data_IF_293799867811
#
_entry.id   IF_293799867811
#
_cell.length_a   1.000
_cell.length_b   1.000
_cell.length_c   1.000
_cell.angle_alpha   90.00
_cell.angle_beta   90.00
_cell.angle_gamma   90.00
#
_symmetry.space_group_name_H-M   'P 1'
#
loop_
_entity.id
_entity.type
_entity.pdbx_description
1 polymer ?
#
# COMPACT_ATOMS: atom_id res chain seq x y z
N UNK A 1 -2.40 -8.43 -24.34
CA UNK A 1 -2.24 -8.57 -25.64
C UNK A 1 -2.30 -10.07 -26.07
N UNK A 2 -1.31 -10.60 -26.09
CA UNK A 2 -0.85 -11.97 -26.68
C UNK A 2 -2.24 -12.57 -26.96
N UNK A 3 -2.91 -12.86 -25.52
CA UNK A 3 -5.15 -13.39 -25.78
C UNK A 3 -5.40 -13.20 -26.95
N UNK A 4 -5.48 -11.49 -26.99
CA UNK A 4 -6.26 -11.13 -27.99
C UNK A 4 -6.12 -11.77 -29.28
N UNK A 5 -4.71 -11.39 -29.43
CA UNK A 5 -4.14 -11.88 -30.97
C UNK A 5 -4.49 -13.36 -30.96
N UNK A 6 -4.21 -14.46 -29.88
CA UNK A 6 -4.38 -15.63 -30.25
C UNK A 6 -5.54 -16.01 -31.16
N UNK A 7 -6.40 -15.41 -30.14
CA UNK A 7 -7.99 -15.58 -30.88
C UNK A 7 -8.65 -15.04 -31.89
N UNK A 8 -7.41 -13.69 -32.18
CA UNK A 8 -7.81 -13.25 -33.86
C UNK A 8 -7.10 -14.01 -34.96
N UNK A 9 -5.87 -14.94 -34.20
CA UNK A 9 -5.63 -15.90 -35.24
C UNK A 9 -6.11 -16.96 -35.56
N UNK A 10 -6.60 -17.38 -34.65
CA UNK A 10 -7.90 -18.75 -34.55
C UNK A 10 -9.01 -18.37 -35.04
N UNK A 11 -9.99 -17.44 -35.05
CA UNK A 11 -10.98 -17.19 -35.80
C UNK A 11 -10.87 -16.92 -37.13
N UNK A 12 -9.30 -16.22 -37.38
CA UNK A 12 -9.04 -16.19 -39.23
C UNK A 12 -8.80 -17.71 -39.78
N UNK A 13 -8.19 -18.05 -39.02
CA UNK A 13 -7.67 -19.66 -39.12
C UNK A 13 -9.24 -20.77 -39.02
N UNK A 14 -10.27 -20.91 -38.63
CA UNK A 14 -11.68 -21.30 -38.66
C UNK A 14 -12.63 -20.45 -39.70
N UNK A 15 -11.92 -19.08 -40.29
CA UNK A 15 -12.78 -18.75 -41.59
C UNK A 15 -12.19 -19.16 -42.40
N UNK A 16 -11.26 -19.38 -42.42
CA UNK A 16 -9.60 -19.70 -43.91
C UNK A 16 -9.91 -21.04 -44.08
N UNK A 17 -9.51 -22.36 -43.21
CA UNK A 17 -9.46 -23.48 -43.32
C UNK A 17 -11.18 -23.96 -43.92
N UNK A 18 -11.83 -23.65 -43.47
CA UNK A 18 -12.85 -24.80 -43.84
C UNK A 18 -13.19 -23.47 -45.53
N UNK A 19 -13.09 -22.77 -46.02
CA UNK A 19 -12.84 -21.96 -47.07
C UNK A 19 -11.84 -22.67 -47.98
N UNK A 20 -10.60 -23.01 -47.61
CA UNK A 20 -9.80 -23.87 -48.60
C UNK A 20 -10.40 -25.01 -48.71
N UNK A 21 -11.37 -25.92 -47.86
CA UNK A 21 -11.27 -27.18 -47.80
C UNK A 21 -12.08 -27.53 -48.90
N UNK A 22 -13.09 -26.33 -48.37
CA UNK A 22 -14.38 -26.32 -49.60
C UNK A 22 -13.92 -26.30 -51.25
N UNK A 23 -13.07 -24.97 -51.27
CA UNK A 23 -12.38 -25.10 -52.63
C UNK A 23 -11.70 -25.86 -53.41
N UNK A 24 -11.24 -26.48 -52.55
CA UNK A 24 -9.87 -28.17 -52.89
C UNK A 24 -11.22 -29.17 -53.33
N UNK A 25 -12.06 -29.57 -53.37
CA UNK A 25 -13.47 -29.90 -53.48
C UNK A 25 -13.45 -30.03 -55.18
N UNK A 26 -13.32 -31.32 -55.63
CA UNK A 26 -13.17 -31.56 -57.19
C UNK A 26 -14.82 -31.54 -57.54
N UNK A 27 -15.85 -30.61 -56.96
CA UNK A 27 -17.43 -30.31 -57.07
C UNK A 27 -17.17 -29.12 -57.83
N UNK A 28 -18.29 -28.43 -58.93
CA UNK A 28 -18.28 -27.52 -59.19
C UNK A 28 -19.10 -26.30 -57.96
N UNK A 29 -18.38 -25.57 -57.92
CA UNK A 29 -18.41 -24.72 -56.75
C UNK A 29 -20.03 -23.80 -57.01
N UNK A 30 -20.83 -24.31 -56.19
CA UNK A 30 -22.37 -24.09 -55.75
C UNK A 30 -22.57 -23.13 -54.26
N UNK A 31 -22.77 -22.01 -54.69
CA UNK A 31 -22.93 -20.94 -53.47
C UNK A 31 -23.42 -21.15 -51.93
N UNK A 32 -24.92 -22.10 -52.79
CA UNK A 32 -25.54 -22.26 -51.96
C UNK A 32 -25.09 -23.15 -50.87
N UNK A 33 -24.86 -24.64 -51.74
CA UNK A 33 -23.97 -25.35 -50.34
C UNK A 33 -22.26 -25.05 -49.76
N UNK A 34 -21.84 -23.81 -50.29
CA UNK A 34 -21.28 -23.19 -49.81
C UNK A 34 -21.88 -22.48 -48.44
N UNK A 35 -22.68 -21.39 -48.63
CA UNK A 35 -23.49 -20.90 -47.31
C UNK A 35 -24.00 -21.87 -46.33
N UNK A 36 -24.69 -23.51 -46.68
CA UNK A 36 -25.42 -24.24 -45.85
C UNK A 36 -24.02 -25.09 -44.95
N UNK A 37 -22.87 -25.06 -45.85
CA UNK A 37 -21.60 -25.50 -45.30
C UNK A 37 -20.87 -24.46 -44.10
N UNK A 38 -20.87 -23.44 -44.77
CA UNK A 38 -20.50 -22.64 -43.81
C UNK A 38 -21.39 -22.07 -42.19
N UNK A 39 -22.40 -21.73 -42.73
CA UNK A 39 -23.57 -22.07 -41.54
C UNK A 39 -23.08 -23.03 -40.06
N UNK A 40 -23.40 -24.32 -40.81
CA UNK A 40 -23.46 -25.29 -40.32
C UNK A 40 -21.91 -25.72 -39.25
N UNK A 41 -20.85 -25.34 -39.87
CA UNK A 41 -19.93 -25.66 -39.07
C UNK A 41 -18.66 -24.38 -38.69
N UNK A 42 -19.11 -23.80 -39.66
CA UNK A 42 -18.08 -22.08 -39.27
C UNK A 42 -18.75 -21.07 -37.83
N UNK A 43 -20.07 -21.51 -38.64
CA UNK A 43 -21.03 -20.48 -37.31
C UNK A 43 -20.88 -21.18 -36.21
N UNK A 44 -21.01 -22.38 -35.78
CA UNK A 44 -20.88 -22.75 -34.36
C UNK A 44 -19.42 -22.57 -33.78
N UNK A 45 -18.23 -23.09 -34.97
CA UNK A 45 -17.37 -22.56 -34.05
C UNK A 45 -16.94 -21.47 -33.64
N UNK A 46 -17.15 -20.29 -34.81
CA UNK A 46 -16.79 -18.97 -34.21
C UNK A 46 -17.65 -18.40 -33.23
N UNK A 47 -19.05 -18.77 -33.16
CA UNK A 47 -19.53 -18.59 -31.77
C UNK A 47 -19.05 -18.77 -30.51
N UNK A 48 -18.84 -20.35 -30.41
CA UNK A 48 -17.74 -21.12 -29.17
C UNK A 48 -16.59 -20.43 -29.34
N UNK A 49 -15.73 -20.03 -29.96
CA UNK A 49 -14.28 -19.21 -29.87
C UNK A 49 -14.85 -17.54 -29.63
N UNK A 50 -15.81 -17.07 -30.18
CA UNK A 50 -16.68 -16.25 -29.32
C UNK A 50 -16.72 -15.77 -28.28
N UNK A 51 -17.10 -16.83 -27.90
CA UNK A 51 -17.98 -16.88 -26.40
C UNK A 51 -16.45 -16.76 -24.92
N UNK A 52 -15.73 -18.14 -26.04
CA UNK A 52 -14.12 -18.00 -25.15
C UNK A 52 -13.64 -16.66 -24.71
N UNK A 53 -13.26 -15.83 -26.20
CA UNK A 53 -12.93 -14.44 -26.27
C UNK A 53 -13.05 -13.65 -25.06
N UNK A 54 -14.65 -13.61 -24.90
CA UNK A 54 -15.36 -12.99 -23.75
C UNK A 54 -14.75 -13.26 -22.55
N UNK A 55 -15.48 -14.73 -22.20
CA UNK A 55 -14.87 -15.59 -21.17
C UNK A 55 -13.36 -15.08 -20.52
N UNK A 56 -12.18 -14.83 -21.92
CA UNK A 56 -11.02 -14.41 -21.19
C UNK A 56 -10.74 -12.85 -21.36
N UNK A 57 -11.57 -12.30 -21.82
CA UNK A 57 -11.22 -10.73 -21.69
C UNK A 57 -12.10 -10.53 -20.41
N UNK A 58 -13.11 -11.09 -20.11
CA UNK A 58 -13.72 -11.04 -18.79
C UNK A 58 -12.80 -10.99 -17.70
N UNK A 59 -12.01 -12.28 -17.30
CA UNK A 59 -11.13 -12.81 -16.41
C UNK A 59 -9.57 -11.46 -16.55
N UNK A 60 -9.66 -11.26 -17.73
CA UNK A 60 -8.21 -10.22 -17.69
C UNK A 60 -8.91 -9.00 -17.54
N UNK A 61 -10.06 -8.32 -17.17
CA UNK A 61 -10.63 -6.89 -16.81
C UNK A 61 -10.82 -7.16 -15.00
N UNK A 62 -11.17 -8.43 -15.41
CA UNK A 62 -11.39 -8.26 -13.59
C UNK A 62 -9.86 -8.20 -12.52
N UNK A 63 -8.92 -8.90 -13.63
CA UNK A 63 -7.92 -9.31 -12.61
C UNK A 63 -7.08 -7.30 -13.04
N UNK A 64 -7.19 -6.76 -13.86
CA UNK A 64 -7.10 -5.39 -14.19
C UNK A 64 -7.34 -4.20 -13.12
N UNK A 65 -8.65 -5.00 -13.07
CA UNK A 65 -9.78 -3.82 -11.60
C UNK A 65 -9.15 -4.18 -10.94
N UNK A 66 -9.04 -5.60 -10.36
CA UNK A 66 -7.93 -5.76 -8.77
C UNK A 66 -6.84 -5.25 -8.74
N UNK A 67 -6.07 -5.02 -9.88
CA UNK A 67 -4.65 -4.13 -9.52
C UNK A 67 -4.72 -2.85 -9.48
N UNK A 68 -5.80 -2.15 -9.89
CA UNK A 68 -6.38 -0.75 -10.09
C UNK A 68 -6.65 -0.44 -8.77
N UNK A 69 -7.68 -1.51 -8.09
CA UNK A 69 -8.39 -1.11 -6.59
C UNK A 69 -7.10 -1.29 -5.74
N UNK A 70 -6.49 -2.35 -5.75
CA UNK A 70 -5.22 -2.51 -4.46
C UNK A 70 -4.05 -1.25 -4.69
N UNK A 71 -3.91 -0.74 -5.67
CA UNK A 71 -3.14 0.48 -6.13
C UNK A 71 -3.61 1.69 -5.43
N UNK A 72 -5.13 1.98 -5.78
CA UNK A 72 -5.81 2.73 -4.99
C UNK A 72 -5.76 3.06 -3.66
N UNK A 73 -6.09 1.63 -2.74
CA UNK A 73 -5.96 1.33 -1.64
C UNK A 73 -4.97 1.32 -1.15
N UNK A 74 -3.65 1.40 -1.54
CA UNK A 74 -2.36 1.35 -1.17
C UNK A 74 -2.04 2.91 -1.19
N UNK A 75 -2.25 4.02 -2.56
CA UNK A 75 -2.14 5.17 -2.41
C UNK A 75 -3.14 6.26 -1.32
N UNK A 76 -4.23 5.76 -1.41
CA UNK A 76 -4.43 6.48 -0.14
C UNK A 76 -4.29 6.11 1.51
N UNK A 77 -3.46 5.01 1.61
CA UNK A 77 -2.97 4.52 3.04
C UNK A 77 -1.44 5.07 2.96
N UNK A 78 -1.28 5.28 1.66
CA UNK A 78 0.62 6.31 1.64
C UNK A 78 -0.09 8.09 1.76
N UNK A 79 -1.22 8.39 1.61
CA UNK A 79 -1.42 9.58 1.47
C UNK A 79 -1.68 10.14 3.15
N UNK A 80 -2.45 9.01 3.75
CA UNK A 80 -3.22 9.11 4.97
C UNK A 80 -1.82 8.94 6.31
N UNK A 81 -0.96 8.39 5.57
CA UNK A 81 0.22 8.42 6.62
C UNK A 81 1.47 9.79 6.42
N UNK A 82 1.28 9.86 4.76
CA UNK A 82 1.67 11.41 5.03
C UNK A 82 1.20 12.32 5.87
N UNK A 83 -0.33 12.51 5.62
CA UNK A 83 -1.16 13.27 6.49
C UNK A 83 -0.76 13.40 8.02
N UNK A 84 -0.24 12.30 8.49
CA UNK A 84 0.00 12.22 9.91
C UNK A 84 1.03 12.19 9.96
N UNK A 85 2.15 12.23 8.64
CA UNK A 85 3.73 12.85 9.41
C UNK A 85 3.67 14.30 8.66
N UNK A 86 3.32 14.43 8.04
CA UNK A 86 2.95 16.38 7.97
C UNK A 86 2.29 16.99 9.53
N UNK A 87 1.43 16.11 10.25
CA UNK A 87 0.62 16.89 11.31
C UNK A 87 2.12 16.60 12.76
N UNK A 88 2.63 15.60 12.37
CA UNK A 88 3.53 15.24 13.31
C UNK A 88 5.32 16.33 13.50
N UNK A 89 4.97 16.53 11.98
CA UNK A 89 6.15 17.79 11.81
C UNK A 89 5.70 19.23 12.47
N UNK A 90 3.96 19.51 12.11
CA UNK A 90 3.74 20.53 12.44
C UNK A 90 3.67 21.09 14.31
N UNK A 91 3.56 19.65 15.09
CA UNK A 91 3.88 19.79 16.06
C UNK A 91 5.16 19.84 16.64
N UNK A 92 5.63 19.31 15.95
CA UNK A 92 7.31 19.63 16.56
C UNK A 92 8.35 20.54 16.14
N UNK A 93 7.41 21.11 15.23
CA UNK A 93 7.62 22.86 14.63
C UNK A 93 6.86 23.86 16.38
N UNK A 94 5.68 23.72 16.33
CA UNK A 94 5.24 23.99 17.37
C UNK A 94 6.31 25.01 18.69
N UNK A 95 6.13 25.91 18.81
CA UNK A 95 6.62 27.13 19.67
C UNK A 95 6.33 26.44 21.17
N UNK A 96 7.41 26.23 22.34
CA UNK A 96 6.61 25.96 23.83
C UNK A 96 7.30 27.31 24.20
N UNK A 97 6.76 27.99 25.38
CA UNK A 97 7.05 28.38 26.15
C UNK A 97 7.83 27.75 27.05
N UNK A 98 8.89 28.62 27.39
CA UNK A 98 9.33 28.10 29.02
C UNK A 98 9.20 29.13 30.01
N UNK A 99 9.52 28.46 30.88
CA UNK A 99 9.19 29.28 32.26
C UNK A 99 9.91 30.49 32.76
N UNK A 100 11.14 30.65 32.15
CA UNK A 100 11.59 31.44 31.59
C UNK A 100 11.66 32.59 30.56
N UNK A 101 10.66 32.60 29.87
CA UNK A 101 10.27 33.10 28.63
C UNK A 101 10.82 33.12 27.59
N UNK A 102 11.99 31.65 27.50
CA UNK A 102 12.68 31.43 25.99
C UNK A 102 11.25 30.34 25.52
N UNK A 103 11.80 31.07 24.16
CA UNK A 103 10.95 29.89 23.14
C UNK A 103 11.74 29.04 22.32
N UNK A 104 11.25 27.49 22.99
CA UNK A 104 11.73 26.34 22.35
C UNK A 104 10.99 25.72 21.27
N UNK A 105 11.41 25.08 20.24
CA UNK A 105 10.83 24.12 19.34
C UNK A 105 10.41 22.89 20.41
N UNK A 106 9.17 22.44 20.00
CA UNK A 106 9.46 20.52 20.62
C UNK A 106 10.78 20.27 19.43
N UNK A 107 10.99 20.34 18.40
CA UNK A 107 11.91 19.61 17.82
C UNK A 107 13.04 19.99 18.71
N UNK A 108 13.50 20.83 19.36
CA UNK A 108 14.89 21.62 19.66
C UNK A 108 14.52 20.64 21.21
N UNK A 109 13.25 20.79 21.41
CA UNK A 109 13.67 19.97 22.97
C UNK A 109 13.94 18.38 23.01
N UNK A 110 13.05 17.95 22.07
CA UNK A 110 13.66 16.20 21.72
C UNK A 110 15.00 15.73 21.25
N UNK A 111 15.82 16.84 20.16
CA UNK A 111 17.04 16.77 19.53
C UNK A 111 17.91 17.04 20.86
N UNK A 112 17.92 17.51 21.87
CA UNK A 112 18.79 17.87 22.97
C UNK A 112 18.94 16.93 24.22
N UNK A 113 18.23 16.14 24.08
CA UNK A 113 18.86 14.60 24.84
C UNK A 113 18.53 15.48 26.23
N UNK A 114 18.44 16.04 27.19
CA UNK A 114 17.35 16.48 28.41
C UNK A 114 16.50 17.73 27.91
N UNK A 115 15.55 17.85 28.40
CA UNK A 115 14.65 18.66 29.04
C UNK A 115 15.32 19.85 29.30
N UNK A 116 15.66 21.12 28.93
CA UNK A 116 16.29 22.37 29.50
C UNK A 116 15.16 22.25 30.53
N UNK A 117 15.90 22.89 31.95
CA UNK A 117 14.64 23.11 33.27
C UNK A 117 14.05 24.49 32.94
N UNK A 118 14.54 25.28 32.22
CA UNK A 118 13.71 26.25 31.56
C UNK A 118 12.27 25.97 30.93
N UNK A 119 12.22 24.84 30.62
CA UNK A 119 11.46 24.28 29.97
C UNK A 119 10.44 22.92 30.18
N UNK A 120 10.75 22.35 31.36
CA UNK A 120 9.95 22.02 32.08
C UNK A 120 8.89 22.13 32.79
N UNK A 121 7.98 22.45 31.87
CA UNK A 121 6.45 22.41 31.83
C UNK A 121 5.26 22.21 31.89
N UNK A 122 4.49 22.29 32.24
CA UNK A 122 3.28 21.62 32.01
C UNK A 122 3.28 21.57 30.21
N UNK A 123 3.02 22.65 29.48
CA UNK A 123 2.95 22.91 28.11
C UNK A 123 3.81 21.94 27.52
N UNK A 124 5.07 21.56 27.67
CA UNK A 124 5.97 20.58 27.36
C UNK A 124 5.49 19.38 26.98
N UNK A 125 4.89 18.89 28.58
CA UNK A 125 4.83 17.75 29.37
C UNK A 125 3.59 17.19 28.65
N UNK A 126 2.76 18.31 28.09
CA UNK A 126 1.41 17.98 26.85
C UNK A 126 1.84 17.98 25.82
N UNK A 127 2.61 18.87 25.28
CA UNK A 127 3.13 18.71 23.45
C UNK A 127 3.84 17.38 23.34
N UNK A 128 4.49 16.50 24.48
CA UNK A 128 5.16 15.84 24.36
C UNK A 128 4.04 14.75 24.57
N UNK A 129 3.07 14.60 25.12
CA UNK A 129 2.19 13.11 25.31
C UNK A 129 1.29 13.24 23.96
N UNK A 130 0.61 14.79 23.16
CA UNK A 130 0.03 14.81 21.65
C UNK A 130 0.79 14.09 20.79
N UNK A 131 2.14 14.52 20.74
CA UNK A 131 3.33 13.90 20.22
C UNK A 131 3.09 12.54 20.24
N UNK A 132 3.82 11.87 21.46
CA UNK A 132 3.65 10.36 21.37
C UNK A 132 2.19 9.38 20.90
N UNK A 133 1.26 10.29 21.63
CA UNK A 133 -0.13 9.60 20.88
C UNK A 133 -0.16 10.07 19.05
N UNK A 134 0.09 10.44 18.55
CA UNK A 134 0.25 10.81 17.34
C UNK A 134 1.31 9.90 16.30
N UNK A 135 2.35 9.98 17.47
CA UNK A 135 3.42 8.72 16.68
C UNK A 135 2.85 7.43 16.74
N UNK A 136 2.18 7.35 17.77
CA UNK A 136 1.73 5.86 18.43
C UNK A 136 0.43 5.51 16.84
N UNK A 137 -0.30 6.42 16.57
CA UNK A 137 -1.58 6.81 15.33
C UNK A 137 -0.55 6.09 14.03
N UNK A 138 0.40 7.14 13.96
CA UNK A 138 1.32 6.54 12.77
C UNK A 138 2.18 5.20 12.62
N UNK A 139 2.66 4.60 13.76
CA UNK A 139 3.21 3.19 13.82
C UNK A 139 1.84 2.16 13.67
N UNK A 140 0.82 2.78 14.16
CA UNK A 140 -0.35 1.57 14.08
C UNK A 140 -0.75 2.02 12.52
N UNK A 141 -1.10 2.84 12.06
CA UNK A 141 -1.03 2.93 10.57
C UNK A 141 -0.06 2.68 9.28
N UNK A 142 0.66 1.96 9.87
CA UNK A 142 1.79 1.39 9.32
C UNK A 142 1.73 -0.09 9.31
N UNK A 143 1.19 -0.33 10.29
CA UNK A 143 1.00 -1.81 10.77
C UNK A 143 -0.68 -2.01 9.57
N UNK A 144 -1.32 -1.16 9.82
CA UNK A 144 -2.87 -1.10 8.87
C UNK A 144 -2.21 -1.77 7.55
N UNK A 145 -1.07 -0.94 7.15
CA UNK A 145 -0.88 -0.90 5.59
C UNK A 145 -0.28 -1.95 5.37
N UNK A 146 0.71 -2.24 6.13
CA UNK A 146 1.58 -4.13 5.43
C UNK A 146 -0.15 -5.22 5.78
N UNK A 147 -0.57 -4.87 6.61
CA UNK A 147 -1.77 -5.99 6.56
C UNK A 147 -2.71 -5.94 5.20
N UNK A 148 -2.95 -4.87 4.69
CA UNK A 148 -3.80 -4.47 3.93
C UNK A 148 -3.25 -4.42 2.01
N UNK A 149 -2.18 -3.97 2.35
CA UNK A 149 -1.66 -3.74 0.99
C UNK A 149 0.14 -4.59 0.51
N UNK A 150 -0.50 -5.00 -0.73
CA UNK A 150 0.42 -6.07 -1.16
C UNK A 150 1.92 -5.82 -1.35
N UNK A 151 3.18 -6.79 -0.86
CA UNK A 151 4.22 -6.42 -0.53
C UNK A 151 5.30 -5.17 -1.64
N UNK A 152 4.42 -4.83 -2.88
CA UNK A 152 5.12 -4.82 -4.14
C UNK A 152 5.43 -2.69 -3.78
N UNK A 153 4.89 -2.28 -2.70
CA UNK A 153 4.94 -1.38 -2.40
C UNK A 153 5.99 -0.54 -1.19
N UNK A 154 7.05 -0.03 -1.47
CA UNK A 154 8.07 -0.03 0.06
C UNK A 154 7.32 0.70 0.90
N UNK A 155 7.03 0.32 1.90
CA UNK A 155 6.63 0.94 3.21
C UNK A 155 7.87 1.28 4.18
N UNK A 156 9.41 1.13 3.72
CA UNK A 156 10.18 1.28 4.42
C UNK A 156 10.22 3.04 4.77
N UNK A 157 10.28 3.14 3.71
CA UNK A 157 10.72 4.65 4.09
C UNK A 157 9.93 5.62 4.98
N UNK A 158 8.76 5.29 5.32
CA UNK A 158 7.85 5.04 6.48
C UNK A 158 8.03 5.03 7.48
N UNK A 159 8.76 3.59 7.72
CA UNK A 159 8.82 3.07 8.95
C UNK A 159 10.19 3.40 9.46
N UNK A 160 11.31 3.81 8.42
CA UNK A 160 12.40 4.32 9.05
C UNK A 160 12.37 5.88 9.37
N UNK A 161 11.34 6.62 8.92
CA UNK A 161 10.63 7.84 9.29
C UNK A 161 10.01 7.57 10.55
N UNK A 162 9.12 7.00 11.01
CA UNK A 162 8.68 6.63 12.58
C UNK A 162 9.23 5.69 12.94
N UNK A 163 10.75 5.13 13.09
CA UNK A 163 11.43 5.07 13.95
C UNK A 163 13.23 6.20 14.38
N UNK A 164 12.77 6.90 13.62
CA UNK A 164 13.96 8.03 13.98
C UNK A 164 12.76 8.88 15.14
N UNK A 165 11.64 9.16 14.92
CA UNK A 165 11.01 9.79 16.07
C UNK A 165 10.58 9.07 16.95
N UNK A 166 10.67 7.98 16.80
CA UNK A 166 10.61 7.01 18.04
C UNK A 166 11.72 6.90 18.54
N UNK A 167 12.64 6.95 18.32
CA UNK A 167 14.16 6.74 18.71
C UNK A 167 14.28 8.57 20.15
N UNK A 168 14.05 9.24 19.15
CA UNK A 168 14.19 10.62 19.95
C UNK A 168 13.24 10.99 20.77
N UNK A 169 11.58 9.96 20.72
CA UNK A 169 10.71 10.01 21.86
C UNK A 169 11.40 8.92 23.08
N UNK A 170 12.23 8.24 23.22
CA UNK A 170 12.80 6.80 23.79
C UNK A 170 13.26 7.85 24.65
N UNK A 171 14.21 8.86 24.52
CA UNK A 171 14.90 10.11 25.22
C UNK A 171 14.60 10.39 26.18
N UNK A 172 13.27 10.98 26.38
CA UNK A 172 12.29 11.52 26.99
C UNK A 172 11.01 11.10 27.87
N UNK A 173 11.77 9.60 28.06
CA UNK A 173 10.51 8.94 28.82
C UNK A 173 9.90 8.72 30.66
N UNK A 174 11.15 9.45 30.46
CA UNK A 174 10.81 9.59 32.16
C UNK A 174 9.46 10.96 32.53
N UNK A 175 9.74 11.82 31.36
CA UNK A 175 8.70 12.86 31.44
C UNK A 175 7.70 12.58 30.67
N UNK A 176 7.29 11.44 30.26
CA UNK A 176 5.60 11.39 29.84
C UNK A 176 4.89 11.32 30.63
N UNK A 177 3.98 12.05 31.17
CA UNK A 177 2.86 11.68 32.01
C UNK A 177 2.24 10.32 31.99
N UNK A 178 2.08 9.02 32.32
CA UNK A 178 1.16 8.11 32.53
C UNK A 178 1.61 7.61 30.40
N UNK A 179 2.18 7.63 29.56
CA UNK A 179 2.59 6.96 28.17
C UNK A 179 3.60 6.08 28.90
N UNK A 180 2.88 4.82 29.34
CA UNK A 180 3.66 3.64 29.69
C UNK A 180 4.90 3.52 28.63
N UNK A 181 6.09 2.45 29.50
CA UNK A 181 6.58 1.43 28.24
C UNK A 181 6.69 0.81 27.46
N UNK A 182 5.43 0.14 27.87
CA UNK A 182 4.14 -0.81 26.82
C UNK A 182 4.05 0.09 25.70
N UNK A 183 3.36 1.29 25.64
CA UNK A 183 3.02 1.97 24.53
C UNK A 183 4.26 2.03 23.49
N UNK A 184 5.19 2.53 23.97
CA UNK A 184 6.70 2.39 23.27
C UNK A 184 7.06 1.19 22.32
N UNK A 185 7.11 0.00 23.57
CA UNK A 185 6.78 -1.06 23.01
C UNK A 185 6.04 -1.61 21.51
N UNK A 186 4.20 -1.42 21.99
CA UNK A 186 3.82 -1.79 20.69
C UNK A 186 4.13 -0.60 19.61
N UNK A 187 4.33 0.59 19.49
CA UNK A 187 5.05 1.56 18.43
C UNK A 187 6.13 0.88 17.77
N UNK A 188 7.21 0.26 18.77
CA UNK A 188 8.59 -0.15 17.92
C UNK A 188 7.96 -1.41 17.07
N UNK A 189 6.98 -2.08 17.93
CA UNK A 189 6.68 -3.81 17.19
C UNK A 189 5.59 -3.46 16.14
N UNK A 190 4.95 -2.15 16.01
CA UNK A 190 4.19 -1.82 14.71
C UNK A 190 5.13 -1.97 13.91
N UNK A 191 6.42 -1.34 13.90
CA UNK A 191 7.17 -0.60 13.17
C UNK A 191 7.75 -1.52 12.54
N UNK A 192 8.37 -2.77 13.19
CA UNK A 192 9.02 -3.53 13.03
C UNK A 192 8.14 -4.48 12.04
N UNK A 193 6.63 -5.08 12.65
CA UNK A 193 5.79 -5.65 11.58
C UNK A 193 5.47 -7.18 12.35
N UNK A 194 5.81 -6.91 13.43
CA UNK A 194 5.62 -8.18 14.89
C UNK A 194 3.82 -7.99 15.15
N UNK A 195 3.50 -9.14 15.08
CA UNK A 195 1.86 -9.21 15.39
C UNK A 195 1.60 -9.69 16.83
N UNK A 196 2.86 -10.14 17.54
CA UNK A 196 2.78 -10.71 19.24
C UNK A 196 3.74 -9.70 19.56
N UNK A 197 3.77 -9.48 20.92
CA UNK A 197 4.96 -8.71 22.16
C UNK A 197 5.92 -9.62 22.17
N UNK A 198 6.96 -10.03 21.46
CA UNK A 198 8.25 -10.19 21.85
C UNK A 198 8.46 -9.83 23.37
N UNK A 199 8.74 -10.16 24.69
CA UNK A 199 9.29 -10.31 25.61
C UNK A 199 9.79 -9.20 25.56
N UNK A 200 9.56 -7.61 26.88
CA UNK A 200 10.17 -6.85 26.78
C UNK A 200 11.46 -5.83 26.45
N UNK A 201 11.64 -5.89 24.83
CA UNK A 201 12.98 -5.86 24.30
C UNK A 201 13.42 -4.68 23.67
N UNK A 202 11.79 -3.53 23.72
CA UNK A 202 12.34 -2.50 23.02
C UNK A 202 13.11 -1.26 23.45
N UNK A 203 13.85 -1.64 25.02
CA UNK A 203 14.82 -1.36 25.35
C UNK A 203 16.17 -1.39 25.51
N UNK A 204 16.26 -2.71 24.74
CA UNK A 204 17.62 -3.40 24.50
C UNK A 204 18.05 -3.29 22.79
N UNK A 205 17.43 -2.24 22.18
CA UNK A 205 17.49 -1.77 20.96
C UNK A 205 19.00 -0.66 20.66
N UNK A 206 19.61 -1.04 20.47
CA UNK A 206 20.96 0.01 20.49
C UNK A 206 20.34 1.04 19.79
N UNK A 207 20.58 2.35 20.17
CA UNK A 207 20.14 3.69 19.24
C UNK A 207 20.88 3.73 18.11
N UNK A 208 20.44 4.28 17.14
CA UNK A 208 21.43 4.37 16.08
C UNK A 208 21.56 5.71 15.92
N UNK A 209 23.03 5.89 16.42
CA UNK A 209 24.07 7.23 16.15
C UNK A 209 24.02 7.73 14.66
#
# INVERSE_FOLDING_TARGET
MATIISFAILGVLCLLVPTLFYLSGSEPVSIDKFGAFFGSTTGPLLSFLALLAVVATLRNQTEAIRQDASAKMAGEHLRWLDGIYSDLGELLDRKIKGNDGSELTLRGILNNGSIPESSSGPDTRSALNDFAILLGQYCEAIAIYRDNCEPLFDVKVYVDRGARLLDQLKRHTAELDGLSPIAIDFMDMHLRGEKKRAKAEAMSRPTRG
#
